data_IF_351115829834
#
_entry.id   IF_351115829834
#
_cell.length_a   1.000
_cell.length_b   1.000
_cell.length_c   1.000
_cell.angle_alpha   90.00
_cell.angle_beta   90.00
_cell.angle_gamma   90.00
#
_symmetry.space_group_name_H-M   'P 1'
#
loop_
_entity.id
_entity.type
_entity.pdbx_description
1 polymer ?
#
# COMPACT_ATOMS: atom_id res chain seq x y z
N UNK A 1 -3.83 2.09 -12.40
CA UNK A 1 -2.80 1.43 -11.70
C UNK A 1 -1.49 1.96 -12.32
N UNK A 2 -0.77 2.26 -11.26
CA UNK A 2 0.43 2.20 -11.28
C UNK A 2 1.73 1.03 -11.73
N UNK A 3 1.84 0.62 -12.83
CA UNK A 3 2.12 -0.81 -13.50
C UNK A 3 3.18 -0.62 -13.19
N UNK A 4 4.28 -0.45 -12.16
CA UNK A 4 5.57 -0.13 -11.82
C UNK A 4 5.82 -1.76 -11.61
N UNK A 5 6.80 -2.34 -11.78
CA UNK A 5 7.57 -3.19 -11.65
C UNK A 5 8.51 -3.30 -10.11
N UNK A 6 7.82 -3.76 -9.07
CA UNK A 6 8.90 -3.71 -8.45
C UNK A 6 10.52 -4.52 -8.99
N UNK A 7 11.94 -3.59 -8.68
CA UNK A 7 12.67 -3.46 -9.02
C UNK A 7 13.86 -4.65 -8.20
N UNK A 8 13.38 -4.65 -6.63
CA UNK A 8 13.64 -5.53 -6.14
C UNK A 8 13.03 -6.25 -5.09
N UNK A 9 13.13 -7.85 -4.71
CA UNK A 9 12.46 -8.82 -3.97
C UNK A 9 12.86 -7.89 -2.15
N UNK A 10 12.00 -7.73 -1.16
CA UNK A 10 12.01 -7.61 -0.01
C UNK A 10 10.97 -6.74 0.63
N UNK A 11 11.15 -6.27 1.81
CA UNK A 11 9.80 -5.65 2.72
C UNK A 11 9.97 -3.76 2.02
N UNK A 12 9.00 -3.74 1.50
CA UNK A 12 8.54 -2.34 1.53
C UNK A 12 7.76 -1.92 2.27
N UNK A 13 7.46 -0.27 2.15
CA UNK A 13 5.75 0.37 3.05
C UNK A 13 5.93 1.74 2.16
N UNK A 14 4.84 2.09 2.46
CA UNK A 14 4.25 2.96 1.95
C UNK A 14 4.73 4.38 3.05
N UNK A 15 5.54 5.21 2.62
CA UNK A 15 5.28 6.32 3.63
C UNK A 15 4.30 8.08 3.71
N UNK A 16 3.79 8.15 4.35
CA UNK A 16 2.83 9.31 3.65
C UNK A 16 3.34 10.77 4.72
N UNK A 17 3.01 11.51 4.36
CA UNK A 17 3.37 13.10 5.00
C UNK A 17 3.25 13.04 6.94
N UNK A 18 4.08 12.94 7.61
CA UNK A 18 4.78 13.18 8.67
C UNK A 18 5.46 12.04 8.96
N UNK A 19 5.91 11.55 8.21
CA UNK A 19 6.76 9.84 8.38
C UNK A 19 6.03 8.57 9.10
N UNK A 20 4.72 8.73 9.21
CA UNK A 20 3.77 7.42 9.50
C UNK A 20 3.92 6.47 8.37
N UNK A 21 4.49 5.40 8.61
CA UNK A 21 4.47 4.15 7.81
C UNK A 21 2.53 3.77 8.06
N UNK A 22 1.85 3.53 7.02
CA UNK A 22 0.87 3.21 6.97
C UNK A 22 0.63 1.66 6.56
N UNK A 23 1.20 0.98 5.54
CA UNK A 23 1.59 -0.34 5.27
C UNK A 23 2.72 -0.98 4.71
N UNK A 24 3.11 -2.29 5.54
CA UNK A 24 3.98 -2.96 5.17
C UNK A 24 3.70 -4.12 4.47
N UNK A 25 4.36 -4.74 3.25
CA UNK A 25 4.02 -5.49 2.21
C UNK A 25 5.87 -5.91 1.92
N UNK A 26 6.02 -7.14 1.47
CA UNK A 26 6.72 -7.94 0.68
C UNK A 26 6.45 -8.15 -0.70
N UNK A 27 7.03 -7.67 -1.23
CA UNK A 27 7.45 -7.89 -2.99
C UNK A 27 8.51 -8.93 -3.29
N UNK A 28 8.22 -9.40 -4.24
CA UNK A 28 9.85 -9.75 -5.40
C UNK A 28 10.02 -9.18 -6.55
N UNK A 29 10.88 -8.89 -7.10
CA UNK A 29 11.30 -8.94 -8.10
C UNK A 29 10.58 -8.90 -8.99
N UNK A 30 9.75 -7.89 -10.19
CA UNK A 30 8.99 -8.09 -10.99
C UNK A 30 7.51 -8.40 -10.69
N UNK A 31 7.40 -8.15 -9.55
CA UNK A 31 5.66 -7.99 -8.64
C UNK A 31 5.38 -6.57 -9.21
N UNK A 32 3.71 -6.41 -9.83
CA UNK A 32 3.39 -4.95 -10.10
C UNK A 32 3.06 -4.50 -8.58
N UNK A 33 3.62 -3.06 -8.31
CA UNK A 33 3.40 -2.42 -7.08
C UNK A 33 2.28 -2.34 -7.06
N UNK A 34 1.13 -2.18 -6.24
CA UNK A 34 -0.09 -2.01 -6.36
C UNK A 34 -0.29 -0.68 -5.93
N UNK A 35 -1.42 0.16 -6.38
CA UNK A 35 -2.15 1.56 -5.43
C UNK A 35 -2.97 1.54 -4.16
N UNK A 36 -2.72 2.38 -3.13
CA UNK A 36 -2.85 1.94 -2.05
C UNK A 36 -4.41 2.34 -1.44
N UNK A 37 -5.51 1.30 -1.32
CA UNK A 37 -6.92 1.75 -0.90
C UNK A 37 -6.84 2.16 0.90
N UNK A 38 -7.37 3.48 0.14
CA UNK A 38 -7.12 4.84 1.74
C UNK A 38 -8.98 4.60 2.19
N UNK A 39 -9.56 4.18 3.13
CA UNK A 39 -10.82 3.73 3.76
C UNK A 39 -10.81 5.47 3.99
N UNK A 40 -12.50 5.65 3.75
CA UNK A 40 -13.18 7.48 4.09
C UNK A 40 -13.99 7.06 4.88
N UNK A 41 -14.57 6.72 6.32
CA UNK A 41 -15.29 6.35 6.40
C UNK A 41 -16.65 7.27 6.56
N UNK A 42 -17.52 7.01 6.50
CA UNK A 42 -18.89 9.01 6.48
C UNK A 42 -18.77 9.24 8.12
N UNK A 43 -19.48 10.31 8.38
CA UNK A 43 -19.37 10.56 9.76
C UNK A 43 -20.09 9.03 10.83
N UNK A 44 -21.54 9.44 9.85
CA UNK A 44 -22.20 8.10 10.88
C UNK A 44 -21.79 6.70 10.31
N UNK A 45 -21.32 5.81 10.66
CA UNK A 45 -20.78 4.44 10.02
C UNK A 45 -22.15 3.82 9.75
N UNK A 46 -22.83 3.61 10.51
CA UNK A 46 -24.05 2.90 9.95
C UNK A 46 -24.28 3.02 8.94
N UNK A 47 -24.42 4.03 8.18
CA UNK A 47 -24.38 4.14 6.62
C UNK A 47 -23.33 3.33 5.95
N UNK A 48 -22.60 3.31 6.31
CA UNK A 48 -21.40 2.36 5.71
C UNK A 48 -21.61 1.04 5.57
N UNK A 49 -22.85 0.47 6.82
CA UNK A 49 -23.12 -0.93 6.63
C UNK A 49 -24.02 -0.99 5.59
N UNK A 50 -24.83 0.38 5.60
CA UNK A 50 -25.85 0.27 4.79
C UNK A 50 -25.50 0.38 2.94
N UNK A 51 -24.84 1.29 2.66
CA UNK A 51 -24.27 1.53 1.58
C UNK A 51 -22.66 1.06 1.07
N UNK A 52 -21.87 0.53 2.16
CA UNK A 52 -21.08 0.01 1.95
C UNK A 52 -19.76 1.04 2.47
N UNK A 53 -18.60 0.97 2.72
CA UNK A 53 -17.51 1.18 2.98
C UNK A 53 -16.93 2.55 1.85
N UNK A 54 -17.10 3.42 1.83
CA UNK A 54 -16.19 4.16 0.88
C UNK A 54 -14.73 4.03 1.08
N UNK A 55 -14.19 3.85 -0.30
CA UNK A 55 -12.64 3.75 -0.39
C UNK A 55 -12.05 4.18 -1.71
N UNK A 56 -10.67 4.74 -1.90
CA UNK A 56 -10.14 5.69 -3.05
C UNK A 56 -9.23 5.02 -3.51
N UNK A 57 -8.77 4.18 -4.23
CA UNK A 57 -7.63 4.10 -5.03
C UNK A 57 -6.69 4.82 -5.05
N UNK A 58 -5.54 5.31 -4.34
CA UNK A 58 -4.45 6.08 -4.34
C UNK A 58 -3.08 6.09 -4.91
N UNK A 59 -2.59 6.83 -6.03
CA UNK A 59 -1.00 6.35 -6.46
C UNK A 59 -0.66 6.70 -5.01
N UNK A 60 0.47 5.70 -4.96
CA UNK A 60 1.54 5.94 -3.45
C UNK A 60 3.16 5.41 -3.87
N UNK A 61 3.78 6.05 -3.18
CA UNK A 61 5.46 5.88 -3.50
C UNK A 61 5.68 4.29 -2.69
N UNK A 62 6.21 3.34 -2.98
CA UNK A 62 6.75 2.48 -2.20
C UNK A 62 8.48 2.67 -1.89
N UNK A 63 8.64 2.42 -0.81
CA UNK A 63 10.23 2.34 -0.07
C UNK A 63 10.77 1.28 0.05
N UNK A 64 11.82 0.64 -0.15
CA UNK A 64 12.46 -0.38 0.34
C UNK A 64 12.91 -0.01 1.86
N UNK A 65 12.66 -1.02 2.66
CA UNK A 65 12.94 -0.63 4.19
C UNK A 65 14.27 -1.92 4.03
N UNK A 66 13.64 -3.05 3.65
CA UNK A 66 14.54 -4.26 4.08
C UNK A 66 15.02 -5.33 2.59
N UNK A 67 15.85 -5.13 2.42
CA UNK A 67 16.09 -6.53 0.91
C UNK A 67 15.67 -7.94 1.91
N UNK A 68 15.06 -8.55 0.85
CA UNK A 68 14.67 -10.16 1.04
C UNK A 68 16.42 -11.09 1.25
N UNK A 69 16.12 -11.55 2.44
CA UNK A 69 17.41 -12.24 2.91
C UNK A 69 18.05 -13.28 1.29
N UNK A 70 18.97 -12.95 1.14
CA UNK A 70 19.61 -14.02 -0.16
C UNK A 70 19.89 -15.44 0.66
N UNK A 71 19.03 -16.02 0.92
CA UNK A 71 19.53 -17.55 1.29
C UNK A 71 19.98 -18.35 -0.21
N UNK A 72 21.45 -17.94 -0.18
CA UNK A 72 22.34 -18.59 -0.62
C UNK A 72 21.95 -19.83 -0.98
#
# INVERSE_FOLDING_TARGET
KTGLRCPESGQWCIRIEEGLVLHKRRFRKGDVLPTYRRYQPRWLSLLDDIFGMRHQDIEVVWELVRHADHVS
#
